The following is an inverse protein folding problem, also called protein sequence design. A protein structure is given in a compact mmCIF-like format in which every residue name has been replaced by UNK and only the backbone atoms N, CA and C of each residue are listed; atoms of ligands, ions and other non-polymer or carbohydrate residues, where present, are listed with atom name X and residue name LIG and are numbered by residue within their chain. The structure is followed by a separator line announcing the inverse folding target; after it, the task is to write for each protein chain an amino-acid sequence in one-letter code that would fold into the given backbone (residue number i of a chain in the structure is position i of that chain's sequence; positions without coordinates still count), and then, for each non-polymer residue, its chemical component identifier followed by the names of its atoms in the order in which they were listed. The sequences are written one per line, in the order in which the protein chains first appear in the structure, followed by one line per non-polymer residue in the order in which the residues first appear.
data_IF_171921877579
#
_entry.id   IF_171921877579
#
_cell.length_a   1.000
_cell.length_b   1.000
_cell.length_c   1.000
_cell.angle_alpha   90.00
_cell.angle_beta   90.00
_cell.angle_gamma   90.00
#
_symmetry.space_group_name_H-M   'P 1'
#
loop_
_entity.id
_entity.type
_entity.pdbx_description
1 polymer ?
#
# COMPACT_ATOMS: atom_id res chain seq x y z
N UNK A 1 30.38 0.66 35.03
CA UNK A 1 30.56 -0.08 34.20
C UNK A 1 29.20 -0.02 33.42
N UNK A 2 29.43 -0.58 31.97
CA UNK A 2 28.49 -0.47 30.66
C UNK A 2 26.99 -0.20 30.59
N UNK A 3 26.99 1.58 30.65
CA UNK A 3 25.57 1.57 30.17
C UNK A 3 25.27 0.84 28.60
N UNK A 4 24.65 -0.21 27.91
CA UNK A 4 24.18 -0.63 27.14
C UNK A 4 22.57 -1.20 27.25
N UNK A 5 21.74 -0.46 26.32
CA UNK A 5 21.53 -0.66 24.44
C UNK A 5 20.51 0.59 24.26
N UNK A 6 20.13 1.50 23.90
CA UNK A 6 20.16 1.80 22.51
C UNK A 6 18.88 1.54 21.96
N UNK A 7 18.22 2.78 21.31
CA UNK A 7 17.24 2.53 20.18
C UNK A 7 16.80 1.14 19.53
N UNK A 8 15.46 1.13 19.49
CA UNK A 8 14.76 1.14 18.55
C UNK A 8 12.99 1.85 18.77
N UNK A 9 13.34 3.08 18.22
CA UNK A 9 12.16 3.80 17.27
C UNK A 9 10.91 2.94 17.23
N UNK A 10 10.04 3.50 18.20
CA UNK A 10 8.36 4.11 18.21
C UNK A 10 8.06 3.70 16.73
N UNK A 11 7.76 3.00 15.92
CA UNK A 11 6.95 2.62 14.86
C UNK A 11 5.41 2.89 15.09
N UNK A 12 5.15 4.27 15.93
CA UNK A 12 4.11 4.92 15.22
C UNK A 12 3.76 5.24 14.04
N UNK A 13 3.12 4.24 13.52
CA UNK A 13 2.75 4.15 12.04
C UNK A 13 1.34 5.66 12.55
N UNK A 14 2.05 6.78 12.25
CA UNK A 14 1.18 7.56 11.90
C UNK A 14 0.48 7.29 11.08
N UNK A 15 -1.03 7.08 10.96
CA UNK A 15 -2.16 7.25 10.40
C UNK A 15 -1.92 8.30 8.97
N UNK A 16 -0.80 8.79 8.63
CA UNK A 16 -0.75 9.04 7.28
C UNK A 16 -2.00 8.87 6.37
N UNK A 17 -2.74 9.83 6.35
CA UNK A 17 -3.83 9.90 5.69
C UNK A 17 -3.22 9.33 4.21
N UNK A 18 -3.57 8.14 3.74
CA UNK A 18 -2.81 7.61 2.70
C UNK A 18 -3.26 8.41 1.63
N UNK A 19 -2.13 9.26 1.23
CA UNK A 19 -2.62 10.09 -0.29
C UNK A 19 -3.03 8.90 -1.51
N UNK A 20 -3.90 8.43 -1.90
CA UNK A 20 -4.21 7.67 -3.20
C UNK A 20 -4.36 8.65 -3.98
N UNK A 21 -3.23 9.34 -4.55
CA UNK A 21 -2.96 10.02 -5.53
C UNK A 21 -2.13 9.47 -6.57
N UNK A 22 -2.17 8.65 -7.35
CA UNK A 22 -1.48 7.74 -8.39
C UNK A 22 -1.59 7.29 -9.83
N UNK A 23 -1.20 7.59 -10.67
CA UNK A 23 -1.67 7.31 -12.38
C UNK A 23 -1.13 5.39 -12.37
N UNK A 24 -1.84 4.61 -13.08
CA UNK A 24 -1.47 3.20 -13.40
C UNK A 24 0.08 2.81 -12.69
N UNK A 25 0.42 1.83 -12.45
CA UNK A 25 1.71 1.53 -12.10
C UNK A 25 3.12 2.67 -11.11
N UNK A 26 2.16 3.68 -11.42
CA UNK A 26 3.02 4.96 -10.19
C UNK A 26 3.18 5.02 -8.94
N UNK A 27 2.38 4.26 -8.21
CA UNK A 27 2.14 4.38 -7.01
C UNK A 27 3.39 3.79 -6.48
N UNK A 28 4.19 4.29 -5.30
CA UNK A 28 5.23 3.56 -5.06
C UNK A 28 5.25 2.30 -4.43
N UNK A 29 4.26 1.84 -3.51
CA UNK A 29 3.94 -0.08 -3.49
C UNK A 29 3.63 -0.65 -4.85
N UNK A 30 3.82 -0.32 -6.16
CA UNK A 30 3.55 -1.02 -7.41
C UNK A 30 4.85 -1.08 -7.81
N UNK A 31 5.53 -2.33 -7.08
CA UNK A 31 6.43 -2.41 -7.58
C UNK A 31 6.85 -2.99 -9.01
N UNK A 32 7.78 -2.35 -9.91
CA UNK A 32 7.78 -2.91 -11.10
C UNK A 32 6.98 -1.91 -12.33
N UNK A 33 5.94 -0.96 -11.35
CA UNK A 33 4.89 -0.58 -12.23
C UNK A 33 4.09 -1.29 -12.94
N UNK A 34 3.77 -2.64 -12.60
CA UNK A 34 2.41 -3.35 -12.88
C UNK A 34 2.36 -4.59 -11.69
N UNK A 35 0.86 -4.99 -11.85
CA UNK A 35 0.47 -5.96 -10.75
C UNK A 35 1.26 -7.44 -10.77
N UNK A 36 1.63 -7.43 -12.97
CA UNK A 36 2.21 -8.89 -12.42
C UNK A 36 3.64 -8.99 -12.23
N UNK A 37 4.40 -7.82 -12.17
CA UNK A 37 5.72 -7.40 -11.62
C UNK A 37 6.07 -7.51 -10.17
N UNK A 38 4.78 -6.74 -9.36
CA UNK A 38 4.51 -5.96 -7.51
C UNK A 38 4.46 -7.53 -7.16
N UNK A 39 3.10 -8.63 -7.62
CA UNK A 39 2.64 -9.93 -7.03
C UNK A 39 3.98 -10.78 -6.66
N UNK A 40 4.62 -11.01 -6.98
CA UNK A 40 5.82 -12.18 -6.93
C UNK A 40 6.91 -11.39 -6.10
N UNK A 41 7.17 -10.22 -6.13
CA UNK A 41 7.56 -9.18 -4.96
C UNK A 41 7.22 -8.93 -3.89
N UNK A 42 5.67 -8.86 -4.06
CA UNK A 42 4.78 -9.11 -2.66
C UNK A 42 4.91 -10.52 -1.67
N UNK A 43 4.44 -11.47 -2.29
CA UNK A 43 4.34 -12.71 -1.99
C UNK A 43 6.05 -12.76 -1.98
N UNK A 44 6.64 -12.97 -2.20
CA UNK A 44 8.28 -13.49 -2.18
C UNK A 44 8.48 -12.82 -0.45
N UNK A 45 7.76 -11.59 -0.03
CA UNK A 45 8.32 -11.13 1.20
C UNK A 45 7.66 -12.19 2.73
N UNK A 46 8.81 -12.11 3.81
CA UNK A 46 8.30 -12.70 4.81
C UNK A 46 7.20 -11.31 5.51
N UNK A 47 6.15 -12.21 5.82
CA UNK A 47 4.80 -11.02 6.78
C UNK A 47 3.70 -10.95 5.91
N UNK A 48 3.81 -11.22 4.22
CA UNK A 48 2.37 -10.75 3.53
C UNK A 48 0.72 -11.61 3.80
N UNK A 49 0.04 -10.94 5.33
CA UNK A 49 -1.00 -11.41 5.77
C UNK A 49 -2.05 -10.91 4.76
N UNK A 50 -1.65 -10.23 3.61
CA UNK A 50 -2.52 -9.76 2.51
C UNK A 50 -2.05 -10.07 1.72
N UNK A 51 -3.10 -10.73 0.69
CA UNK A 51 -2.83 -11.02 -0.98
C UNK A 51 -2.27 -10.53 -1.87
N UNK A 52 -0.97 -10.87 -2.19
CA UNK A 52 -0.58 -9.86 -3.49
C UNK A 52 -1.14 -9.29 -4.61
N UNK A 53 -2.06 -10.22 -4.78
CA UNK A 53 -2.88 -10.12 -6.26
C UNK A 53 -3.65 -8.63 -5.72
N UNK A 54 -4.34 -8.89 -4.51
CA UNK A 54 -5.33 -8.02 -4.30
C UNK A 54 -4.41 -6.59 -3.71
N UNK A 55 -3.13 -6.66 -3.20
CA UNK A 55 -2.64 -5.26 -2.57
C UNK A 55 -2.39 -4.84 -4.25
N UNK A 56 -1.07 -5.42 -4.87
CA UNK A 56 -0.46 -5.05 -6.24
C UNK A 56 -1.81 -4.51 -7.21
N UNK A 57 -2.73 -5.12 -7.05
CA UNK A 57 -4.44 -4.45 -8.10
C UNK A 57 -4.90 -3.08 -7.59
N UNK A 58 -4.79 -3.27 -6.44
CA UNK A 58 -5.11 -1.85 -6.16
C UNK A 58 -3.88 -0.72 -5.86
N UNK A 59 -2.96 -0.63 -5.93
CA UNK A 59 -1.82 0.19 -5.63
C UNK A 59 -1.22 0.21 -6.96
N UNK A 60 -1.30 -0.73 -8.04
CA UNK A 60 -0.80 -0.84 -9.07
C UNK A 60 -2.18 -0.07 -10.60
N UNK A 61 -2.93 -0.10 -9.89
CA UNK A 61 -3.90 1.02 -10.41
C UNK A 61 -4.13 2.06 -10.30
N UNK A 62 -4.68 3.09 -11.39
CA UNK A 62 -5.18 4.50 -11.03
C UNK A 62 -5.93 4.84 -9.98
N UNK A 63 -5.19 5.56 -9.39
CA UNK A 63 -6.52 5.95 -7.80
C UNK A 63 -6.24 7.79 -8.19
N UNK A 64 -7.22 8.72 -8.69
CA UNK A 64 -7.01 9.97 -8.42
C UNK A 64 -8.51 10.27 -7.80
N UNK A 65 -9.46 9.37 -7.74
CA UNK A 65 -10.60 10.07 -6.87
C UNK A 65 -10.95 8.91 -6.48
N UNK A 66 -11.90 9.31 -4.66
CA UNK A 66 -13.18 8.64 -4.16
C UNK A 66 -13.60 7.50 -5.18
N UNK A 67 -14.03 7.69 -5.99
CA UNK A 67 -15.11 6.71 -6.96
C UNK A 67 -13.90 5.64 -7.39
N UNK A 68 -12.35 6.06 -7.71
CA UNK A 68 -11.38 5.13 -8.66
C UNK A 68 -11.07 4.14 -7.17
N UNK A 69 -11.23 4.75 -5.88
CA UNK A 69 -10.73 3.78 -4.86
C UNK A 69 -11.69 2.62 -4.14
N UNK A 70 -12.83 3.06 -4.25
CA UNK A 70 -13.97 2.35 -4.50
C UNK A 70 -14.31 1.23 -5.38
N UNK A 71 -13.98 2.21 -7.05
CA UNK A 71 -13.85 0.90 -7.98
C UNK A 71 -12.53 -0.47 -7.69
N UNK A 72 -11.05 0.23 -7.39
CA UNK A 72 -10.56 -0.63 -7.32
C UNK A 72 -10.51 -1.64 -5.51
N UNK A 73 -10.86 -1.05 -4.58
CA UNK A 73 -11.35 -1.83 -3.54
C UNK A 73 -12.27 -2.97 -3.79
N UNK A 74 -13.73 -2.36 -4.33
CA UNK A 74 -14.36 -3.48 -5.29
C UNK A 74 -14.12 -4.84 -5.12
N UNK A 75 -13.08 -4.54 -6.19
CA UNK A 75 -12.49 -5.35 -7.11
C UNK A 75 -11.11 -6.39 -5.88
N UNK A 76 -10.85 -6.08 -4.90
CA UNK A 76 -9.89 -6.31 -4.30
C UNK A 76 -9.92 -6.20 -2.37
N UNK A 77 -9.28 -7.67 -2.15
CA UNK A 77 -9.63 -7.67 -0.27
C UNK A 77 -8.88 -6.54 0.35
N UNK A 78 -8.96 -5.57 -0.05
CA UNK A 78 -8.03 -4.28 0.70
C UNK A 78 -8.62 -3.59 1.84
N UNK A 79 -7.89 -3.74 2.80
CA UNK A 79 -8.71 -2.90 4.46
C UNK A 79 -8.55 -1.16 4.23
N UNK A 80 -8.97 -0.58 3.32
CA UNK A 80 -8.66 0.60 3.20
C UNK A 80 -10.17 1.64 3.03
N UNK A 81 -10.00 2.98 3.78
CA UNK A 81 -11.16 3.84 3.75
C UNK A 81 -11.22 4.34 3.15
N UNK A 82 -11.68 4.09 2.00
CA UNK A 82 -11.54 5.47 0.86
C UNK A 82 -12.06 6.84 1.28
N UNK A 83 -12.91 6.85 2.69
CA UNK A 83 -13.65 8.42 3.16
C UNK A 83 -12.32 9.28 3.84
N UNK A 84 -11.27 8.57 4.45
CA UNK A 84 -10.09 9.35 5.41
C UNK A 84 -8.41 9.16 4.32
N UNK A 85 -8.73 8.74 3.39
CA UNK A 85 -7.77 8.92 2.26
C UNK A 85 -7.76 10.41 1.54
N UNK A 86 -6.81 10.60 1.43
CA UNK A 86 -6.00 11.98 0.54
C UNK A 86 -6.31 11.57 -1.17
N UNK A 87 -7.17 12.52 -2.08
CA UNK A 87 -7.04 12.50 -3.15
C UNK A 87 -6.40 13.47 -3.74
N UNK A 88 -6.43 13.30 -5.73
CA UNK A 88 -6.39 14.64 -6.71
C UNK A 88 -6.92 14.57 -7.18
#
# INVERSE_FOLDING_TARGET
MKFSTIFSTGLLVAATQANLCFDAGKAPECTGGSSIKCIPAHNGGPGSGQDGTSYCSFYCSKIKSKADCEAAKKNTNILIDCNKVKYC
#
